data_IF_806469356834
#
_entry.id   IF_806469356834
#
_cell.length_a   1.000
_cell.length_b   1.000
_cell.length_c   1.000
_cell.angle_alpha   90.00
_cell.angle_beta   90.00
_cell.angle_gamma   90.00
#
_symmetry.space_group_name_H-M   'P 1'
#
loop_
_entity.id
_entity.type
_entity.pdbx_description
1 polymer ?
#
# COMPACT_ATOMS: atom_id res chain seq x y z
N UNK A 1 -28.51 31.94 -22.81
CA UNK A 1 -28.70 30.15 -22.65
C UNK A 1 -26.85 29.91 -23.14
N UNK A 2 -25.93 30.91 -23.59
CA UNK A 2 -24.48 30.02 -23.79
C UNK A 2 -23.83 30.29 -22.56
N UNK A 3 -24.02 31.85 -21.69
CA UNK A 3 -23.65 31.93 -20.81
C UNK A 3 -23.81 31.40 -19.45
N UNK A 4 -24.55 30.19 -19.29
CA UNK A 4 -25.23 29.29 -18.07
C UNK A 4 -24.68 28.03 -18.58
N UNK A 5 -23.81 27.69 -19.61
CA UNK A 5 -22.95 26.71 -20.47
C UNK A 5 -21.57 27.05 -19.70
N UNK A 6 -21.62 27.88 -19.58
CA UNK A 6 -19.84 28.32 -19.50
C UNK A 6 -19.56 28.83 -17.62
N UNK A 7 -20.71 28.16 -17.07
CA UNK A 7 -20.41 28.62 -15.30
C UNK A 7 -20.54 27.64 -15.09
N UNK A 8 -21.41 26.25 -15.45
CA UNK A 8 -21.57 24.87 -15.13
C UNK A 8 -20.45 23.69 -15.40
N UNK A 9 -19.48 24.10 -16.58
CA UNK A 9 -18.49 23.06 -17.09
C UNK A 9 -17.36 22.87 -15.93
N UNK A 10 -16.84 23.77 -14.88
CA UNK A 10 -15.53 23.65 -14.22
C UNK A 10 -15.82 22.99 -13.00
N UNK A 11 -17.55 22.94 -12.40
CA UNK A 11 -18.12 22.31 -11.57
C UNK A 11 -18.01 20.81 -11.57
N UNK A 12 -19.19 20.31 -13.27
CA UNK A 12 -18.90 19.11 -13.52
C UNK A 12 -17.82 18.20 -13.60
N UNK A 13 -16.55 18.67 -14.15
CA UNK A 13 -15.24 18.55 -14.60
C UNK A 13 -14.69 17.91 -13.25
N UNK A 14 -15.00 19.00 -12.25
CA UNK A 14 -14.15 19.02 -10.63
C UNK A 14 -14.57 17.39 -10.02
N UNK A 15 -16.26 17.23 -10.36
CA UNK A 15 -16.87 16.42 -9.90
C UNK A 15 -16.76 14.94 -10.36
N UNK A 16 -16.66 15.18 -11.56
CA UNK A 16 -16.10 13.71 -12.31
C UNK A 16 -14.20 13.34 -12.24
N UNK A 17 -13.90 14.70 -12.48
CA UNK A 17 -12.24 13.55 -11.34
C UNK A 17 -11.99 13.83 -10.39
N UNK A 18 -12.99 13.88 -9.69
CA UNK A 18 -13.32 13.23 -8.00
C UNK A 18 -13.48 11.74 -8.20
N UNK A 19 -14.48 11.30 -9.09
CA UNK A 19 -15.22 10.04 -8.63
C UNK A 19 -14.17 9.38 -9.29
N UNK A 20 -13.24 9.91 -10.29
CA UNK A 20 -12.68 8.74 -10.55
C UNK A 20 -11.30 7.77 -9.89
N UNK A 21 -10.98 8.38 -9.04
CA UNK A 21 -10.04 7.62 -7.77
C UNK A 21 -10.91 6.79 -6.94
N UNK A 22 -11.90 7.24 -6.92
CA UNK A 22 -12.78 6.59 -6.12
C UNK A 22 -13.10 5.74 -6.71
N UNK A 23 -13.74 5.29 -7.51
CA UNK A 23 -13.79 4.13 -8.82
C UNK A 23 -12.69 3.41 -8.82
N UNK A 24 -11.75 3.58 -9.16
CA UNK A 24 -10.71 2.94 -9.10
C UNK A 24 -10.27 2.21 -7.78
N UNK A 25 -10.49 2.75 -6.87
CA UNK A 25 -10.56 1.93 -5.33
C UNK A 25 -11.75 1.38 -5.25
N UNK A 26 -12.87 1.08 -5.67
CA UNK A 26 -13.75 0.61 -5.68
C UNK A 26 -13.57 -0.60 -6.57
N UNK A 27 -13.37 -0.65 -7.93
CA UNK A 27 -12.66 -1.76 -8.62
C UNK A 27 -11.72 -2.68 -7.81
N UNK A 28 -11.04 -2.27 -7.15
CA UNK A 28 -9.85 -3.06 -6.65
C UNK A 28 -10.68 -4.03 -5.44
N UNK A 29 -11.79 -3.40 -4.61
CA UNK A 29 -12.62 -4.74 -3.80
C UNK A 29 -13.54 -5.69 -4.56
N UNK A 30 -13.77 -5.27 -5.86
CA UNK A 30 -14.62 -6.09 -6.32
C UNK A 30 -13.70 -6.53 -7.13
N UNK A 31 -12.40 -6.42 -8.12
CA UNK A 31 -11.24 -7.55 -8.25
C UNK A 31 -10.71 -8.48 -7.26
N UNK A 32 -11.09 -8.02 -6.05
CA UNK A 32 -10.70 -9.60 -5.33
C UNK A 32 -11.51 -10.48 -4.99
N UNK A 33 -12.73 -10.24 -5.31
CA UNK A 33 -13.49 -11.29 -5.34
C UNK A 33 -13.48 -12.55 -6.55
N UNK A 34 -12.93 -12.33 -7.60
CA UNK A 34 -12.64 -12.87 -8.81
C UNK A 34 -10.91 -13.50 -8.65
N UNK A 35 -9.91 -12.97 -7.89
CA UNK A 35 -8.98 -13.34 -7.10
C UNK A 35 -8.88 -14.44 -6.62
N UNK A 36 -10.01 -14.03 -5.45
CA UNK A 36 -10.18 -15.28 -4.27
C UNK A 36 -10.95 -17.02 -5.22
N UNK A 37 -11.65 -16.56 -6.03
CA UNK A 37 -12.21 -17.99 -7.21
C UNK A 37 -10.80 -18.50 -7.75
N UNK A 38 -10.21 -17.76 -8.22
CA UNK A 38 -8.90 -18.45 -9.47
C UNK A 38 -8.07 -19.17 -8.47
N UNK A 39 -7.70 -20.27 -8.87
CA UNK A 39 -6.47 -21.09 -8.37
C UNK A 39 -5.34 -20.32 -8.08
N UNK A 40 -4.71 -20.19 -7.17
CA UNK A 40 -3.40 -19.78 -7.10
C UNK A 40 -2.32 -19.92 -7.85
N UNK A 41 -1.07 -19.06 -7.81
CA UNK A 41 0.01 -19.34 -8.96
C UNK A 41 -0.36 -19.13 -10.28
N UNK A 42 -1.73 -19.72 -11.08
CA UNK A 42 -1.97 -19.50 -12.44
C UNK A 42 -1.84 -17.94 -13.33
N UNK A 43 -1.87 -18.51 -14.42
CA UNK A 43 -1.59 -16.72 -15.15
C UNK A 43 -3.42 -16.12 -14.78
N UNK A 44 -4.13 -16.39 -14.92
CA UNK A 44 -5.39 -15.15 -14.43
C UNK A 44 -5.28 -15.02 -13.03
N UNK A 45 -4.92 -15.87 -12.02
CA UNK A 45 -4.49 -15.24 -11.05
C UNK A 45 -3.46 -14.09 -10.76
N UNK A 46 -2.39 -14.21 -11.63
CA UNK A 46 -1.18 -13.11 -11.49
C UNK A 46 -1.96 -11.71 -12.34
N UNK A 47 -2.09 -12.12 -13.56
CA UNK A 47 -3.19 -10.86 -14.08
C UNK A 47 -4.21 -10.14 -13.30
N UNK A 48 -5.23 -10.76 -12.28
CA UNK A 48 -5.96 -10.34 -11.41
C UNK A 48 -5.02 -9.42 -10.45
N UNK A 49 -3.99 -10.43 -10.06
CA UNK A 49 -2.97 -9.51 -8.85
C UNK A 49 -2.51 -8.01 -9.52
N UNK A 50 -1.94 -8.76 -10.97
CA UNK A 50 -1.24 -7.17 -11.65
C UNK A 50 -2.23 -5.83 -11.71
N UNK A 51 -3.78 -5.96 -12.02
CA UNK A 51 -4.57 -5.30 -12.37
C UNK A 51 -5.11 -4.75 -10.88
N UNK A 52 -5.13 -5.27 -9.86
CA UNK A 52 -5.30 -4.90 -8.71
C UNK A 52 -4.37 -3.86 -8.23
N UNK A 53 -2.91 -4.31 -8.11
CA UNK A 53 -2.19 -3.41 -7.70
C UNK A 53 -1.48 -2.09 -8.94
N UNK A 54 -1.59 -2.14 -9.91
CA UNK A 54 -1.98 -1.03 -11.04
C UNK A 54 -3.14 -0.01 -11.00
N UNK A 55 -4.16 -0.49 -10.32
CA UNK A 55 -4.94 0.03 -10.24
C UNK A 55 -4.98 1.35 -8.76
N UNK A 56 -3.99 0.72 -7.92
CA UNK A 56 -3.85 1.26 -6.82
C UNK A 56 -2.81 2.64 -7.25
N UNK A 57 -2.07 1.86 -7.87
CA UNK A 57 -0.77 3.00 -8.41
C UNK A 57 -1.69 4.18 -9.10
N UNK A 58 -2.89 3.78 -10.01
CA UNK A 58 -2.77 4.75 -10.68
C UNK A 58 -3.88 5.88 -10.51
N UNK A 59 -4.90 5.41 -9.21
CA UNK A 59 -5.73 6.54 -8.13
C UNK A 59 -5.07 7.36 -7.60
N UNK A 60 -3.65 6.60 -6.97
CA UNK A 60 -3.01 7.54 -6.08
C UNK A 60 -2.41 8.50 -7.03
N UNK A 61 -1.61 8.51 -8.35
CA UNK A 61 -1.16 9.25 -9.48
C UNK A 61 -1.91 10.49 -9.77
N UNK A 62 -3.31 9.37 -10.03
CA UNK A 62 -4.55 10.89 -11.00
C UNK A 62 -4.94 11.56 -9.88
N UNK A 63 -5.18 11.22 -8.42
CA UNK A 63 -5.64 12.32 -7.59
C UNK A 63 -4.83 13.19 -7.25
N UNK A 64 -3.46 12.83 -6.84
CA UNK A 64 -2.10 13.93 -7.39
C UNK A 64 -2.17 14.87 -8.21
N UNK A 65 -2.28 14.18 -9.03
CA UNK A 65 -2.04 15.10 -10.43
C UNK A 65 -3.56 16.13 -10.48
N UNK A 66 -4.44 15.49 -10.35
CA UNK A 66 -5.52 16.39 -10.45
C UNK A 66 -6.04 17.07 -9.21
N UNK A 67 -5.23 16.94 -7.97
CA UNK A 67 -5.04 17.82 -6.83
C UNK A 67 -6.99 17.83 -6.22
N UNK A 68 -7.27 16.54 -6.11
CA UNK A 68 -8.91 16.09 -5.85
C UNK A 68 -8.62 15.41 -4.84
N UNK A 69 -7.85 15.19 -4.08
CA UNK A 69 -7.28 14.43 -3.05
C UNK A 69 -8.58 14.33 -1.76
N UNK A 70 -9.55 13.91 -1.82
CA UNK A 70 -10.83 13.52 -0.47
C UNK A 70 -10.37 13.04 0.82
N UNK A 71 -10.97 13.32 2.12
CA UNK A 71 -10.66 12.29 3.05
C UNK A 71 -11.66 11.54 2.86
N UNK A 72 -12.69 11.06 2.04
CA UNK A 72 -13.19 9.58 1.67
C UNK A 72 -12.58 8.84 0.88
N UNK A 73 -12.17 9.28 0.13
CA UNK A 73 -11.26 8.38 -1.34
C UNK A 73 -9.94 7.83 -0.17
N UNK A 74 -9.29 9.11 0.55
CA UNK A 74 -8.22 8.16 1.16
C UNK A 74 -8.50 7.16 2.25
N UNK A 75 -9.59 6.68 2.59
CA UNK A 75 -10.30 5.78 3.66
C UNK A 75 -10.58 4.68 2.55
N UNK A 76 -10.97 4.92 1.36
CA UNK A 76 -11.57 3.98 0.24
C UNK A 76 -10.66 3.59 0.34
N UNK A 77 -9.63 4.16 -0.40
CA UNK A 77 -8.60 3.86 -0.62
C UNK A 77 -7.35 2.46 -0.03
N UNK A 78 -7.32 2.91 1.33
CA UNK A 78 -6.58 2.37 2.42
C UNK A 78 -7.65 0.90 3.04
N UNK A 79 -8.86 0.68 2.53
CA UNK A 79 -9.95 -0.29 2.59
C UNK A 79 -9.42 -0.90 1.66
N UNK A 80 -9.47 -0.59 0.18
CA UNK A 80 -9.53 -1.45 -0.75
C UNK A 80 -8.03 -2.34 -0.83
N UNK A 81 -6.93 -1.49 -0.55
CA UNK A 81 -5.44 -1.65 -0.19
C UNK A 81 -5.23 -3.35 0.77
N UNK A 82 -6.41 -2.85 1.90
CA UNK A 82 -6.48 -4.18 2.99
C UNK A 82 -7.25 -5.13 2.42
N UNK A 83 -8.37 -4.74 2.13
CA UNK A 83 -9.08 -6.20 1.28
C UNK A 83 -8.15 -6.78 0.21
N UNK A 84 -7.63 -6.26 -0.42
CA UNK A 84 -6.90 -6.61 -1.44
C UNK A 84 -5.37 -7.47 -1.35
N UNK A 85 -4.55 -7.16 0.18
CA UNK A 85 -3.33 -7.43 1.13
C UNK A 85 -4.04 -9.00 1.51
N UNK A 86 -5.51 -9.32 2.17
CA UNK A 86 -5.96 -10.05 2.69
C UNK A 86 -6.22 -11.07 1.81
N UNK A 87 -6.68 -10.86 0.56
CA UNK A 87 -7.26 -11.71 -0.12
C UNK A 87 -6.11 -12.06 -1.37
N UNK A 88 -5.06 -11.49 -1.37
CA UNK A 88 -3.74 -12.38 -2.00
C UNK A 88 -3.27 -12.66 -0.93
N UNK A 89 -2.85 -12.53 0.27
CA UNK A 89 -2.46 -12.98 1.24
C UNK A 89 -2.79 -14.82 1.31
N UNK A 90 -4.26 -14.85 1.85
CA UNK A 90 -4.91 -15.69 1.97
C UNK A 90 -4.66 -16.93 0.64
N UNK A 91 -4.86 -15.95 -0.66
CA UNK A 91 -4.19 -17.39 -1.69
C UNK A 91 -2.68 -17.53 -2.12
N UNK A 92 -1.88 -16.69 -1.96
CA UNK A 92 -0.57 -17.08 -1.61
C UNK A 92 0.28 -17.29 -0.41
N UNK A 93 -0.44 -17.29 0.60
CA UNK A 93 -0.05 -18.00 2.03
C UNK A 93 0.57 -19.84 1.89
N UNK A 94 -0.38 -20.21 1.57
CA UNK A 94 0.08 -22.00 1.14
C UNK A 94 1.41 -22.28 0.20
N UNK A 95 1.59 -20.89 -0.84
CA UNK A 95 2.68 -21.39 -1.68
C UNK A 95 4.04 -20.56 -0.92
N UNK A 96 3.52 -19.89 0.36
CA UNK A 96 5.14 -19.22 0.73
C UNK A 96 5.72 -20.12 1.34
N UNK A 97 6.99 -20.97 0.89
CA UNK A 97 7.95 -21.87 1.45
C UNK A 97 9.36 -20.92 1.81
N UNK A 98 9.19 -20.49 2.92
CA UNK A 98 10.19 -19.67 3.21
C UNK A 98 11.33 -20.62 4.47
N UNK A 99 12.13 -20.54 4.18
CA UNK A 99 13.23 -20.75 5.53
C UNK A 99 12.48 -20.14 6.60
N UNK A 100 12.54 -20.89 7.87
CA UNK A 100 12.47 -20.63 9.42
C UNK A 100 13.48 -19.58 9.54
N UNK A 101 14.48 -18.61 9.20
CA UNK A 101 15.11 -17.74 9.46
C UNK A 101 14.69 -16.35 9.11
N UNK A 102 14.13 -16.53 7.60
CA UNK A 102 13.23 -15.57 7.04
C UNK A 102 12.14 -15.38 7.96
N UNK A 103 11.32 -16.35 8.03
CA UNK A 103 10.19 -15.89 9.10
C UNK A 103 10.12 -14.87 10.44
N UNK A 104 12.13 -15.56 11.30
CA UNK A 104 12.37 -14.40 12.02
C UNK A 104 12.57 -12.96 11.53
N UNK A 105 12.95 -13.01 10.52
CA UNK A 105 13.39 -11.63 10.06
C UNK A 105 11.66 -11.00 9.83
N UNK A 106 11.15 -11.66 9.47
CA UNK A 106 9.74 -11.00 9.42
C UNK A 106 8.92 -10.82 10.44
N UNK A 107 9.11 -11.64 11.41
CA UNK A 107 8.48 -11.62 13.01
C UNK A 107 10.02 -10.01 13.41
N UNK A 108 10.82 -9.82 13.49
CA UNK A 108 11.40 -8.69 13.97
C UNK A 108 11.33 -8.09 13.23
N UNK A 109 11.11 -7.01 12.10
CA UNK A 109 10.43 -6.27 11.46
C UNK A 109 9.23 -5.83 11.66
N UNK A 110 8.30 -7.03 11.86
CA UNK A 110 7.19 -6.39 12.78
C UNK A 110 7.07 -5.94 14.02
N UNK A 111 7.76 -6.37 14.78
CA UNK A 111 7.59 -6.00 16.13
C UNK A 111 8.62 -4.86 15.94
N UNK A 112 9.65 -4.41 15.35
CA UNK A 112 10.31 -2.78 15.14
C UNK A 112 8.95 -2.02 14.59
N UNK A 113 8.47 -2.56 13.73
CA UNK A 113 6.66 -1.26 12.97
C UNK A 113 5.90 -1.10 14.42
N UNK A 114 5.61 -2.38 15.51
CA UNK A 114 4.99 -1.80 16.03
C UNK A 114 4.92 -1.03 17.16
N UNK A 115 6.77 -1.29 17.83
CA UNK A 115 7.46 -0.65 18.45
C UNK A 115 7.31 1.41 18.14
N UNK A 116 7.64 1.48 16.53
CA UNK A 116 7.58 2.36 15.66
C UNK A 116 6.03 3.32 16.50
N UNK A 117 5.05 2.23 16.18
CA UNK A 117 3.64 2.84 16.14
C UNK A 117 3.82 3.36 17.35
N UNK A 118 3.61 2.77 18.47
CA UNK A 118 3.35 3.05 19.99
C UNK A 118 4.14 4.06 20.16
N UNK A 119 5.71 3.88 19.56
CA UNK A 119 6.70 5.74 20.18
C UNK A 119 5.98 6.39 19.34
N UNK A 120 5.07 6.65 17.75
CA UNK A 120 4.61 7.52 17.32
C UNK A 120 3.07 8.16 18.15
N UNK A 121 2.45 7.08 18.65
CA UNK A 121 1.28 7.24 19.64
C UNK A 121 1.73 8.16 20.56
N UNK A 122 2.79 7.72 21.38
CA UNK A 122 3.31 8.54 22.48
C UNK A 122 3.77 9.42 22.35
N UNK A 123 4.10 9.78 21.26
CA UNK A 123 5.03 11.93 20.97
C UNK A 123 3.93 12.41 20.75
N UNK A 124 3.00 11.85 19.76
CA UNK A 124 2.42 13.03 19.05
C UNK A 124 0.78 12.67 19.55
N UNK A 125 0.21 12.16 19.93
CA UNK A 125 -1.21 12.28 20.76
C UNK A 125 -2.10 11.44 19.35
N UNK A 126 -1.20 11.07 18.30
CA UNK A 126 -1.84 10.54 17.23
C UNK A 126 -1.23 9.43 16.71
N UNK A 127 -1.89 8.16 15.92
CA UNK A 127 -1.46 7.33 15.20
C UNK A 127 -0.79 7.78 13.69
N UNK A 128 0.49 8.66 13.65
CA UNK A 128 0.84 8.84 12.42
C UNK A 128 1.83 7.75 11.29
N UNK A 129 0.80 7.06 10.93
CA UNK A 129 2.08 6.63 9.85
C UNK A 129 2.39 7.42 8.65
N UNK A 130 4.23 7.32 9.44
CA UNK A 130 5.01 8.04 9.04
C UNK A 130 5.00 7.35 7.27
N UNK A 131 4.64 7.88 6.13
CA UNK A 131 4.58 7.62 4.67
C UNK A 131 6.51 7.70 4.16
N UNK A 132 6.97 7.02 4.79
CA UNK A 132 8.62 7.57 4.44
C UNK A 132 8.44 6.70 2.91
N UNK A 133 9.93 7.61 2.16
CA UNK A 133 9.70 6.98 0.76
C UNK A 133 10.17 5.59 0.62
N UNK A 134 11.36 5.20 1.60
CA UNK A 134 11.58 3.95 1.87
C UNK A 134 10.44 2.68 2.02
N UNK A 135 9.08 2.73 2.61
CA UNK A 135 8.20 2.47 2.92
C UNK A 135 7.27 2.24 2.12
N UNK A 136 7.73 3.29 1.14
CA UNK A 136 6.39 2.88 0.03
C UNK A 136 7.50 2.27 -1.74
N UNK A 137 8.77 2.17 -1.29
CA UNK A 137 9.93 1.18 -2.38
C UNK A 137 9.37 -0.48 -1.59
N UNK A 138 9.47 -0.25 -0.61
CA UNK A 138 9.42 -1.76 0.38
C UNK A 138 8.27 -2.52 -0.07
N UNK A 139 6.88 -1.68 -0.22
CA UNK A 139 5.74 -1.76 -0.63
C UNK A 139 5.30 -2.56 -2.06
N UNK A 140 6.18 -1.31 -2.69
CA UNK A 140 6.19 -2.16 -4.64
C UNK A 140 7.31 -3.15 -4.87
N UNK A 141 8.21 -2.80 -3.84
CA UNK A 141 9.14 -4.07 -4.35
C UNK A 141 8.50 -5.65 -3.72
N UNK A 142 7.82 -5.40 -2.30
CA UNK A 142 6.97 -6.33 -1.85
C UNK A 142 6.25 -7.31 -2.99
N UNK A 143 5.36 -6.16 -3.58
CA UNK A 143 4.42 -6.70 -4.56
C UNK A 143 4.90 -7.16 -5.55
N UNK A 144 6.30 -6.57 -6.27
CA UNK A 144 6.92 -7.18 -7.35
C UNK A 144 7.35 -8.25 -7.36
N UNK A 145 8.25 -8.47 -6.20
CA UNK A 145 8.69 -9.62 -5.32
C UNK A 145 7.75 -10.74 -4.95
N UNK A 146 6.83 -10.61 -5.03
CA UNK A 146 5.87 -11.98 -4.74
C UNK A 146 5.25 -12.53 -6.09
N UNK A 147 5.42 -11.97 -7.47
CA UNK A 147 5.52 -12.58 -9.04
C UNK A 147 6.54 -13.21 -8.98
N UNK A 148 7.52 -13.24 -8.27
CA UNK A 148 8.73 -14.10 -8.31
C UNK A 148 8.51 -15.91 -7.66
N UNK A 149 7.36 -15.61 -7.44
CA UNK A 149 6.84 -17.04 -6.08
C UNK A 149 6.86 -18.21 -6.59
N UNK A 150 7.53 -19.24 -6.65
CA UNK A 150 7.26 -20.27 -7.55
C UNK A 150 9.02 -20.75 -8.42
N UNK A 151 9.35 -19.18 -8.23
CA UNK A 151 10.51 -19.66 -8.77
C UNK A 151 11.73 -19.96 -8.02
N UNK A 152 12.80 -20.46 -8.53
CA UNK A 152 14.24 -21.06 -7.72
C UNK A 152 14.27 -19.76 -6.64
N UNK A 153 14.32 -18.68 -7.12
CA UNK A 153 15.58 -17.27 -6.93
C UNK A 153 14.67 -17.00 -5.77
N UNK A 154 12.85 -16.81 -5.99
CA UNK A 154 11.93 -16.60 -4.98
C UNK A 154 12.45 -16.19 -3.71
N UNK A 155 13.46 -16.94 -2.64
CA UNK A 155 13.61 -16.56 -1.30
C UNK A 155 15.10 -15.88 -1.51
N UNK A 156 15.83 -15.71 -2.17
CA UNK A 156 16.78 -14.61 -2.66
C UNK A 156 15.99 -13.43 -2.34
N UNK A 157 15.38 -13.08 -3.41
CA UNK A 157 13.91 -11.91 -3.79
C UNK A 157 13.80 -12.19 -2.64
N UNK A 158 13.12 -12.77 -1.76
CA UNK A 158 12.40 -12.12 -0.23
C UNK A 158 13.41 -11.78 0.95
N UNK A 159 14.44 -12.28 0.95
CA UNK A 159 15.33 -11.99 1.45
C UNK A 159 15.91 -10.65 1.52
N UNK A 160 16.15 -10.01 -0.45
CA UNK A 160 16.37 -8.73 -0.60
C UNK A 160 15.07 -7.72 0.14
N UNK A 161 14.27 -7.99 -0.23
CA UNK A 161 12.82 -7.00 0.33
C UNK A 161 13.04 -6.92 1.87
N UNK A 162 13.12 -7.90 2.64
CA UNK A 162 12.95 -7.90 4.19
C UNK A 162 14.32 -7.44 4.61
N UNK A 163 15.42 -7.26 3.93
CA UNK A 163 16.51 -6.14 4.08
C UNK A 163 16.08 -5.11 3.73
N UNK A 164 15.47 -4.68 3.21
CA UNK A 164 15.28 -3.54 2.88
C UNK A 164 13.99 -3.15 3.53
N UNK A 165 13.22 -3.91 3.82
CA UNK A 165 12.37 -3.51 4.87
C UNK A 165 12.27 -3.46 6.46
N UNK A 166 13.75 -4.04 6.62
CA UNK A 166 14.34 -3.92 7.86
C UNK A 166 15.10 -2.67 7.96
N UNK A 167 15.28 -2.10 6.80
CA UNK A 167 16.16 -0.79 7.28
C UNK A 167 15.34 0.51 6.73
N UNK A 168 14.25 0.39 6.11
CA UNK A 168 13.15 0.95 6.18
C UNK A 168 12.61 1.53 7.88
N UNK A 169 12.28 0.01 8.39
CA UNK A 169 11.71 0.44 9.35
C UNK A 169 12.18 1.21 10.43
N UNK A 170 13.80 0.67 10.63
CA UNK A 170 14.92 1.36 11.62
C UNK A 170 14.83 3.23 10.98
N UNK A 171 14.47 3.19 9.72
CA UNK A 171 14.91 4.84 9.32
C UNK A 171 13.26 5.44 9.70
N UNK A 172 12.43 4.45 10.01
CA UNK A 172 11.24 5.52 9.92
C UNK A 172 11.46 5.65 12.09
N UNK A 173 12.11 4.93 12.54
CA UNK A 173 12.29 5.01 14.33
C UNK A 173 12.83 5.99 14.16
N UNK A 174 14.02 6.25 13.08
CA UNK A 174 14.93 7.54 13.80
C UNK A 174 14.34 8.42 13.62
N UNK A 175 13.47 9.26 12.43
CA UNK A 175 12.83 9.86 12.21
C UNK A 175 11.99 10.40 13.36
N UNK A 176 10.98 9.55 13.97
CA UNK A 176 9.94 9.47 15.48
C UNK A 176 11.01 10.10 15.69
N UNK A 177 12.29 9.25 16.47
CA UNK A 177 12.93 10.45 18.25
C UNK A 177 13.50 11.67 17.38
N UNK A 178 13.86 11.88 16.14
CA UNK A 178 14.11 13.42 16.01
C UNK A 178 12.65 14.16 16.02
N UNK A 179 12.10 13.88 15.99
CA UNK A 179 10.88 14.87 16.00
C UNK A 179 10.34 15.12 17.44
N UNK A 180 10.79 13.78 17.85
CA UNK A 180 10.66 13.92 19.34
C UNK A 180 11.78 15.08 20.13
N UNK A 181 12.99 14.75 19.62
CA UNK A 181 13.95 15.80 20.57
C UNK A 181 13.68 17.20 19.59
N UNK A 182 13.13 17.47 18.54
CA UNK A 182 12.83 18.92 18.24
C UNK A 182 11.77 19.30 19.11
N UNK A 183 10.75 19.03 19.34
CA UNK A 183 9.56 19.34 20.22
C UNK A 183 10.33 19.37 21.87
N UNK A 184 10.96 18.45 22.37
CA UNK A 184 11.62 18.81 23.62
C UNK A 184 12.21 20.02 23.58
N UNK A 185 13.12 20.59 22.45
CA UNK A 185 13.89 21.90 22.28
C UNK A 185 13.17 23.15 22.18
N UNK A 186 11.94 22.80 22.09
CA UNK A 186 11.28 24.35 21.80
C UNK A 186 10.15 24.57 23.08
#
# INVERSE_FOLDING_TARGET
METERILLRPWQESDAMKRIPNLLSMSRIVLCLPLLMVDAMTVPFWILYLIAGLTDMLDGFLARRWSVESKVGARLDSLADFVFVLAAGYQLFPWLKLPATLWMMIGLIAMVKIVNIICSYVVNNRIAFLHTKANKVTGLLLFVGMMAMGQPYFVTVAWVVACIALFAAIQEGHIIRKTEINRLMR
#
